data_IF_576292764280
#
_entry.id   IF_576292764280
#
_cell.length_a   1.000
_cell.length_b   1.000
_cell.length_c   1.000
_cell.angle_alpha   90.00
_cell.angle_beta   90.00
_cell.angle_gamma   90.00
#
_symmetry.space_group_name_H-M   'P 1'
#
loop_
_entity.id
_entity.type
_entity.pdbx_description
1 polymer ?
#
# COMPACT_ATOMS: atom_id res chain seq x y z
N UNK A 1 -4.05 38.28 46.63
CA UNK A 1 -3.95 38.32 47.66
C UNK A 1 -4.69 38.18 49.12
N UNK A 2 -6.23 38.12 48.18
CA UNK A 2 -7.12 37.33 49.20
C UNK A 2 -6.94 36.37 49.90
N UNK A 3 -6.02 35.17 49.31
CA UNK A 3 -5.79 33.84 50.49
C UNK A 3 -4.66 34.18 51.35
N UNK A 4 -4.35 34.89 51.41
CA UNK A 4 -2.85 35.37 52.61
C UNK A 4 -3.89 35.57 53.89
N UNK A 5 -4.36 36.78 53.30
CA UNK A 5 -5.29 37.26 54.22
C UNK A 5 -6.21 36.70 55.04
N UNK A 6 -6.61 35.63 54.34
CA UNK A 6 -7.84 34.30 55.06
C UNK A 6 -6.62 33.68 56.11
N UNK A 7 -5.62 33.45 55.86
CA UNK A 7 -4.87 32.50 56.38
C UNK A 7 -4.17 33.15 57.44
N UNK A 8 -3.61 34.38 57.60
CA UNK A 8 -3.30 35.09 58.24
C UNK A 8 -4.27 34.98 59.78
N UNK A 9 -5.82 35.04 59.27
CA UNK A 9 -6.91 35.24 60.06
C UNK A 9 -6.98 34.08 60.76
N UNK A 10 -6.95 33.01 60.16
CA UNK A 10 -7.45 31.66 61.09
C UNK A 10 -6.03 31.27 61.37
N UNK A 11 -4.77 31.56 61.21
CA UNK A 11 -3.60 31.07 61.86
C UNK A 11 -3.45 31.88 63.29
N UNK A 12 -3.73 32.73 62.77
CA UNK A 12 -2.74 34.26 63.74
C UNK A 12 -1.55 34.60 63.38
N UNK A 13 -0.66 34.08 62.37
CA UNK A 13 0.29 34.30 61.89
C UNK A 13 0.69 34.47 60.47
N UNK A 14 2.12 35.31 59.89
CA UNK A 14 1.63 35.18 58.67
C UNK A 14 2.72 34.08 58.11
N UNK A 15 2.33 33.77 56.88
CA UNK A 15 2.47 33.47 55.87
C UNK A 15 3.95 32.87 56.02
N UNK A 16 4.80 31.60 56.44
CA UNK A 16 5.98 31.61 56.30
C UNK A 16 7.15 31.48 55.51
N UNK A 17 6.55 30.94 54.44
CA UNK A 17 7.47 30.55 53.37
C UNK A 17 7.28 31.15 51.75
N UNK A 18 6.99 33.06 52.23
CA UNK A 18 7.12 33.60 51.05
C UNK A 18 8.22 34.17 50.76
N UNK A 19 8.88 33.71 51.35
CA UNK A 19 10.66 33.97 50.69
C UNK A 19 10.85 32.61 49.84
N UNK A 20 9.99 31.67 50.12
CA UNK A 20 10.28 30.18 49.31
C UNK A 20 9.30 29.93 47.73
N UNK A 21 8.27 31.01 48.27
CA UNK A 21 7.56 30.99 46.91
C UNK A 21 8.16 31.85 45.84
N UNK A 22 9.22 32.96 46.22
CA UNK A 22 9.39 34.06 45.29
C UNK A 22 11.09 33.52 44.57
N UNK A 23 11.51 32.53 45.69
CA UNK A 23 12.74 31.72 44.78
C UNK A 23 12.20 30.47 43.80
N UNK A 24 10.93 29.73 44.19
CA UNK A 24 10.33 29.05 43.42
C UNK A 24 9.90 29.32 42.01
N UNK A 25 9.17 30.73 42.21
CA UNK A 25 8.52 31.34 40.78
C UNK A 25 9.74 31.75 39.80
N UNK A 26 10.57 32.06 40.35
CA UNK A 26 11.84 32.93 39.50
C UNK A 26 12.61 31.24 38.82
N UNK A 27 12.55 30.57 39.18
CA UNK A 27 13.28 28.79 39.04
C UNK A 27 12.55 28.78 37.27
N UNK A 28 13.14 28.37 36.73
CA UNK A 28 13.40 28.24 35.30
C UNK A 28 12.28 26.61 35.07
N UNK A 29 12.66 25.58 35.41
CA UNK A 29 12.02 24.69 35.77
C UNK A 29 10.85 24.66 36.59
N UNK A 30 9.92 25.98 36.99
CA UNK A 30 8.71 25.98 38.23
C UNK A 30 7.75 26.82 36.49
N UNK A 31 8.89 27.91 35.83
CA UNK A 31 8.11 28.81 34.66
C UNK A 31 7.86 27.61 33.78
N UNK A 32 8.49 26.93 33.61
CA UNK A 32 7.79 26.09 32.36
C UNK A 32 6.79 24.98 32.26
N UNK A 33 6.58 24.82 34.03
CA UNK A 33 5.44 23.87 34.24
C UNK A 33 4.28 24.94 34.48
N UNK A 34 4.37 26.46 34.55
CA UNK A 34 3.06 27.03 34.55
C UNK A 34 2.87 27.02 32.94
N UNK A 35 3.86 27.53 31.87
CA UNK A 35 3.63 28.28 31.06
C UNK A 35 2.39 26.70 30.29
N UNK A 36 2.92 25.26 30.65
CA UNK A 36 3.29 24.25 30.14
C UNK A 36 1.45 23.85 30.41
N UNK A 37 1.02 24.31 31.74
CA UNK A 37 -0.26 24.03 32.45
C UNK A 37 -0.99 25.49 31.77
N UNK A 38 -1.06 26.54 31.02
CA UNK A 38 -1.80 27.70 30.55
C UNK A 38 -2.24 27.32 29.33
N UNK A 39 -1.01 26.08 28.47
CA UNK A 39 -1.12 25.71 27.15
C UNK A 39 -2.26 24.33 27.41
N UNK A 40 -2.29 23.80 28.23
CA UNK A 40 -2.99 22.22 28.37
C UNK A 40 -4.74 22.38 29.26
N UNK A 41 -5.57 23.36 28.90
CA UNK A 41 -6.80 23.24 29.30
C UNK A 41 -7.30 22.58 28.52
N UNK A 42 -7.01 21.21 28.58
CA UNK A 42 -7.46 20.08 27.67
C UNK A 42 -6.88 19.00 28.42
N UNK A 43 -7.70 18.43 29.40
CA UNK A 43 -7.86 16.97 30.21
C UNK A 43 -6.17 16.23 30.19
N UNK A 44 -6.07 16.30 31.51
CA UNK A 44 -6.28 15.48 32.68
C UNK A 44 -5.86 15.08 33.63
N UNK A 45 -6.59 15.04 35.04
CA UNK A 45 -6.44 15.04 36.42
C UNK A 45 -5.31 13.88 36.39
N UNK A 46 -4.47 14.17 36.92
CA UNK A 46 -3.23 13.66 38.11
C UNK A 46 -3.48 13.29 39.12
N UNK A 47 -3.88 12.45 39.86
CA UNK A 47 -3.93 11.86 41.11
C UNK A 47 -3.04 11.88 41.83
N UNK A 48 -2.04 12.67 42.42
CA UNK A 48 -1.10 12.44 43.23
C UNK A 48 -1.75 11.75 44.42
N UNK A 49 -1.62 10.46 44.87
CA UNK A 49 -1.80 10.65 45.95
C UNK A 49 -0.20 10.14 47.35
N UNK A 50 -0.29 11.19 48.10
CA UNK A 50 0.83 11.28 48.99
C UNK A 50 0.55 10.15 49.96
N UNK A 51 1.76 9.08 50.30
CA UNK A 51 1.83 8.37 51.36
C UNK A 51 2.87 8.38 51.76
N UNK A 52 2.88 8.78 53.26
CA UNK A 52 4.29 9.50 54.47
C UNK A 52 4.87 7.83 54.48
N UNK A 53 6.50 7.29 53.92
CA UNK A 53 7.15 6.85 55.01
C UNK A 53 8.87 7.39 54.53
N UNK A 54 9.09 7.18 55.69
CA UNK A 54 10.63 7.87 56.17
C UNK A 54 11.85 6.58 55.22
N UNK A 55 12.93 7.57 54.80
CA UNK A 55 13.87 6.82 54.33
C UNK A 55 15.06 7.84 54.00
N UNK A 56 15.88 8.57 54.95
CA UNK A 56 17.33 9.28 55.27
C UNK A 56 18.16 9.30 54.38
N UNK A 57 18.27 10.20 53.83
CA UNK A 57 19.46 10.71 52.67
C UNK A 57 20.59 11.12 53.25
N UNK A 58 21.44 10.71 53.50
CA UNK A 58 22.99 11.15 54.26
C UNK A 58 24.06 11.99 53.14
N UNK A 59 23.86 12.81 53.34
CA UNK A 59 24.91 13.46 52.26
C UNK A 59 26.46 12.92 52.70
N UNK A 60 27.02 13.09 51.44
CA UNK A 60 28.49 13.33 51.35
C UNK A 60 29.41 12.85 50.05
N UNK A 61 29.42 13.88 49.42
CA UNK A 61 30.93 13.87 48.24
C UNK A 61 32.30 13.39 49.05
N UNK A 62 33.32 13.26 48.11
CA UNK A 62 34.33 13.84 47.51
C UNK A 62 34.77 13.55 46.30
N UNK A 63 34.83 14.61 45.61
CA UNK A 63 36.30 14.38 44.47
C UNK A 63 36.90 14.51 44.88
N UNK A 64 38.25 13.76 43.73
CA UNK A 64 39.43 13.64 43.58
C UNK A 64 39.85 13.19 42.24
N UNK A 65 41.32 13.63 41.52
CA UNK A 65 41.11 13.36 39.98
C UNK A 65 42.35 12.17 39.98
N UNK A 66 42.39 11.66 39.06
CA UNK A 66 43.87 10.64 38.40
C UNK A 66 43.77 10.77 36.71
N UNK A 67 45.08 11.30 36.58
CA UNK A 67 45.56 11.02 34.97
C UNK A 67 45.98 9.99 34.93
N UNK A 68 46.91 9.37 33.65
CA UNK A 68 48.00 9.01 33.17
C UNK A 68 47.50 7.04 33.45
N UNK A 69 47.83 6.30 32.68
CA UNK A 69 48.84 6.13 31.47
C UNK A 69 48.52 5.12 30.25
N UNK A 70 48.12 5.18 29.05
CA UNK A 70 48.51 4.12 28.17
C UNK A 70 49.49 3.02 28.38
N UNK A 71 48.54 1.82 28.32
CA UNK A 71 49.61 0.27 28.10
C UNK A 71 48.52 0.13 27.00
N UNK A 72 48.79 0.11 25.80
CA UNK A 72 48.63 -1.22 24.56
C UNK A 72 48.89 -2.31 25.07
N UNK A 73 47.78 -3.38 25.24
CA UNK A 73 48.27 -4.88 25.28
C UNK A 73 48.03 -5.34 24.08
N UNK A 74 48.38 -5.93 22.87
CA UNK A 74 47.91 -6.53 21.81
C UNK A 74 48.06 -8.22 22.11
N UNK A 75 46.52 -8.61 22.70
CA UNK A 75 46.22 -10.03 22.57
C UNK A 75 45.10 -10.50 23.20
N UNK A 76 44.03 -9.67 22.99
CA UNK A 76 42.22 -9.98 23.18
C UNK A 76 41.20 -9.96 22.22
N UNK A 77 41.95 -11.06 21.16
CA UNK A 77 40.66 -11.06 20.17
C UNK A 77 39.76 -11.98 20.65
N UNK A 78 39.01 -11.74 21.76
CA UNK A 78 38.26 -12.65 22.37
C UNK A 78 36.75 -12.17 22.71
N UNK A 79 36.16 -12.27 21.26
CA UNK A 79 34.41 -12.21 21.28
C UNK A 79 33.80 -11.12 22.21
N UNK A 80 33.82 -9.91 22.04
CA UNK A 80 32.94 -9.00 21.99
C UNK A 80 31.70 -8.96 21.90
N UNK A 81 31.06 -10.06 22.45
CA UNK A 81 29.41 -10.22 22.12
C UNK A 81 28.79 -8.66 22.82
N UNK A 82 28.41 -7.56 22.29
CA UNK A 82 28.10 -6.54 22.69
C UNK A 82 26.51 -6.91 22.89
N UNK A 83 26.48 -7.17 24.70
CA UNK A 83 25.28 -6.51 25.13
C UNK A 83 24.93 -5.40 24.85
N UNK A 84 24.09 -5.40 23.46
CA UNK A 84 22.86 -4.18 23.33
C UNK A 84 22.48 -4.20 24.59
N UNK A 85 22.70 -2.87 25.06
CA UNK A 85 21.78 -2.28 26.34
C UNK A 85 20.12 -2.59 25.27
N UNK A 86 19.50 -2.95 26.35
CA UNK A 86 18.01 -3.26 25.87
C UNK A 86 17.35 -1.96 25.62
N UNK A 87 16.48 -2.17 24.54
CA UNK A 87 15.81 -0.74 23.46
C UNK A 87 15.53 -0.39 24.21
N UNK A 88 15.15 0.71 24.63
CA UNK A 88 14.44 1.80 25.59
C UNK A 88 12.86 1.83 25.36
N UNK A 89 12.01 1.35 26.10
CA UNK A 89 10.57 1.26 25.53
C UNK A 89 9.70 1.89 25.14
N UNK A 90 10.40 4.24 24.80
CA UNK A 90 10.13 4.65 23.81
C UNK A 90 10.86 4.54 22.63
N UNK A 91 11.27 4.08 22.37
CA UNK A 91 12.55 3.23 21.16
C UNK A 91 11.70 2.27 20.21
N UNK A 92 11.47 1.25 21.09
CA UNK A 92 10.97 0.44 20.67
C UNK A 92 9.25 0.45 19.98
N UNK A 93 8.40 1.64 21.23
CA UNK A 93 7.47 1.87 20.76
C UNK A 93 7.26 2.91 19.43
N UNK A 94 8.32 3.60 19.30
CA UNK A 94 8.62 4.30 18.00
C UNK A 94 8.74 3.69 16.71
N UNK A 95 9.64 2.47 16.83
CA UNK A 95 10.03 1.71 15.99
C UNK A 95 8.91 0.62 15.33
N UNK A 96 8.41 0.04 16.61
CA UNK A 96 6.75 -0.48 15.88
C UNK A 96 5.73 -0.05 15.35
N UNK A 97 5.41 1.43 15.81
CA UNK A 97 4.61 2.97 14.83
C UNK A 97 5.10 2.57 13.91
N UNK A 98 6.36 2.96 13.23
CA UNK A 98 6.89 3.09 11.80
C UNK A 98 6.80 1.97 11.04
N UNK A 99 7.17 0.62 11.49
CA UNK A 99 6.57 -0.61 11.32
C UNK A 99 5.49 -0.80 10.49
N UNK A 100 4.76 -0.54 11.63
CA UNK A 100 2.55 -0.22 11.34
C UNK A 100 2.45 -0.19 10.41
N UNK A 101 3.09 1.57 10.06
CA UNK A 101 2.45 2.50 9.45
C UNK A 101 3.47 2.51 7.86
N UNK A 102 4.22 1.76 7.64
CA UNK A 102 5.18 1.22 7.13
C UNK A 102 4.33 0.34 5.89
N UNK A 103 3.59 -1.18 6.88
CA UNK A 103 3.02 -1.68 6.56
C UNK A 103 1.55 -1.43 5.88
N UNK A 104 1.16 -0.87 7.03
CA UNK A 104 -0.11 -0.04 6.35
C UNK A 104 -0.26 0.57 4.37
N UNK A 105 1.20 1.66 4.52
CA UNK A 105 1.10 2.22 3.43
C UNK A 105 1.60 0.77 2.22
N UNK A 106 2.22 -0.04 2.62
CA UNK A 106 2.48 -1.21 1.35
C UNK A 106 1.12 -2.00 1.09
N UNK A 107 0.30 -2.63 2.62
CA UNK A 107 -0.51 -2.70 1.70
C UNK A 107 -1.53 -1.70 1.03
N UNK A 108 -1.59 -0.41 1.38
CA UNK A 108 -2.78 0.49 0.26
C UNK A 108 -1.89 0.37 -1.38
N UNK A 109 -0.50 0.49 -1.00
CA UNK A 109 -0.13 0.66 -2.27
C UNK A 109 -0.03 -0.53 -3.52
N UNK A 110 -0.19 -2.29 -2.94
CA UNK A 110 -0.30 -2.84 -3.15
C UNK A 110 -1.87 -3.08 -3.70
N UNK A 111 -2.87 -2.71 -2.73
CA UNK A 111 -4.04 -2.66 -3.50
C UNK A 111 -4.35 -2.02 -4.29
N UNK A 112 -3.48 -0.98 -4.24
CA UNK A 112 -3.85 -0.25 -5.64
C UNK A 112 -3.15 -0.83 -7.07
N UNK A 113 -1.98 -1.14 -6.70
CA UNK A 113 -1.20 -2.06 -8.13
C UNK A 113 -2.21 -3.00 -8.33
N UNK A 114 -2.62 -3.90 -7.20
CA UNK A 114 -3.82 -5.06 -7.81
C UNK A 114 -4.86 -4.28 -8.45
N UNK A 115 -5.43 -3.46 -8.32
CA UNK A 115 -6.88 -3.20 -8.81
C UNK A 115 -6.52 -2.72 -10.09
N UNK A 116 -5.27 -1.70 -10.45
CA UNK A 116 -4.93 -1.38 -11.60
C UNK A 116 -4.34 -2.42 -12.81
N UNK A 117 -3.51 -3.68 -12.24
CA UNK A 117 -3.64 -4.97 -12.68
C UNK A 117 -4.28 -5.56 -13.43
N UNK A 118 -5.76 -5.68 -12.54
CA UNK A 118 -6.73 -6.44 -12.65
C UNK A 118 -7.83 -5.76 -13.80
N UNK A 119 -7.41 -3.94 -13.51
CA UNK A 119 -8.49 -3.63 -14.61
C UNK A 119 -7.39 -3.58 -16.08
N UNK A 120 -6.35 -3.96 -16.16
CA UNK A 120 -5.98 -3.57 -17.35
C UNK A 120 -5.88 -4.95 -17.88
N UNK A 121 -6.03 -5.87 -17.18
CA UNK A 121 -6.46 -7.53 -17.50
C UNK A 121 -7.77 -7.26 -18.21
N UNK A 122 -8.68 -6.78 -17.66
CA UNK A 122 -10.14 -7.33 -18.05
C UNK A 122 -9.81 -6.54 -19.26
N UNK A 123 -9.57 -5.36 -19.84
CA UNK A 123 -9.37 -4.10 -20.49
C UNK A 123 -8.67 -4.96 -21.75
N UNK A 124 -8.00 -6.02 -21.49
CA UNK A 124 -7.17 -6.82 -22.50
C UNK A 124 -7.86 -7.68 -23.37
N UNK A 125 -8.53 -8.07 -22.13
CA UNK A 125 -9.42 -9.19 -22.66
C UNK A 125 -10.79 -9.24 -23.44
N UNK A 126 -11.12 -8.19 -22.97
CA UNK A 126 -12.50 -7.28 -23.90
C UNK A 126 -12.21 -6.86 -25.18
N UNK A 127 -10.99 -6.36 -24.95
CA UNK A 127 -10.13 -5.86 -26.32
C UNK A 127 -9.69 -7.13 -27.14
N UNK A 128 -9.35 -8.19 -26.92
CA UNK A 128 -8.69 -9.40 -27.62
C UNK A 128 -10.22 -10.45 -28.18
N UNK A 129 -11.39 -10.48 -26.91
CA UNK A 129 -12.25 -10.84 -27.45
C UNK A 129 -13.29 -9.88 -28.63
N UNK A 130 -13.26 -8.84 -28.40
CA UNK A 130 -13.65 -7.66 -29.75
C UNK A 130 -13.10 -7.99 -31.13
N UNK A 131 -11.87 -8.36 -30.67
CA UNK A 131 -10.67 -8.79 -31.93
C UNK A 131 -11.35 -9.42 -32.91
N UNK A 132 -11.31 -10.85 -31.77
CA UNK A 132 -11.76 -12.12 -32.49
C UNK A 132 -13.34 -12.46 -32.76
N UNK A 133 -14.01 -11.79 -32.39
CA UNK A 133 -15.29 -11.53 -32.94
C UNK A 133 -15.56 -11.17 -34.06
N UNK A 134 -14.60 -9.88 -34.19
CA UNK A 134 -14.48 -9.16 -35.48
C UNK A 134 -14.02 -9.50 -36.56
N UNK A 135 -13.06 -10.51 -36.20
CA UNK A 135 -12.26 -11.68 -37.56
C UNK A 135 -13.36 -12.60 -37.63
N UNK A 136 -14.01 -13.06 -36.96
CA UNK A 136 -14.83 -14.10 -37.34
C UNK A 136 -15.89 -13.89 -38.25
N UNK A 137 -16.45 -12.38 -37.39
CA UNK A 137 -17.42 -11.54 -38.48
C UNK A 137 -16.89 -11.13 -39.41
N UNK A 138 -15.83 -10.88 -39.88
CA UNK A 138 -15.17 -10.80 -41.03
C UNK A 138 -14.99 -11.81 -42.19
N UNK A 139 -14.42 -13.27 -41.48
CA UNK A 139 -14.57 -14.39 -42.31
C UNK A 139 -16.20 -15.21 -43.09
N UNK A 140 -16.81 -14.75 -41.93
CA UNK A 140 -18.67 -15.38 -42.49
C UNK A 140 -18.70 -14.03 -44.00
N UNK A 141 -18.57 -12.88 -43.39
CA UNK A 141 -18.95 -12.03 -44.43
C UNK A 141 -18.44 -12.11 -45.78
N UNK A 142 -17.06 -12.43 -45.85
CA UNK A 142 -16.09 -13.05 -46.72
C UNK A 142 -16.88 -13.94 -47.34
N UNK A 143 -17.35 -14.81 -46.40
CA UNK A 143 -17.59 -16.65 -46.77
C UNK A 143 -19.10 -16.35 -47.85
N UNK A 144 -20.09 -15.32 -46.69
CA UNK A 144 -21.16 -15.45 -47.16
C UNK A 144 -21.25 -14.35 -48.62
N UNK A 145 -20.42 -13.45 -49.07
CA UNK A 145 -20.38 -12.90 -50.58
C UNK A 145 -19.65 -13.65 -51.16
N UNK A 146 -19.27 -14.38 -50.86
CA UNK A 146 -18.02 -15.52 -51.71
C UNK A 146 -19.54 -16.70 -52.22
N UNK A 147 -20.37 -16.99 -51.62
CA UNK A 147 -21.24 -18.00 -51.82
C UNK A 147 -22.37 -17.19 -52.78
N UNK A 148 -22.71 -16.12 -52.06
CA UNK A 148 -23.82 -14.94 -53.08
C UNK A 148 -22.88 -15.34 -54.49
N UNK A 149 -21.56 -14.84 -54.84
CA UNK A 149 -21.12 -14.85 -55.89
C UNK A 149 -21.41 -16.26 -56.27
N UNK A 150 -20.91 -16.83 -56.43
CA UNK A 150 -20.94 -18.26 -56.56
C UNK A 150 -22.44 -18.93 -57.39
N UNK A 151 -23.65 -18.64 -56.19
CA UNK A 151 -24.82 -18.86 -56.28
C UNK A 151 -25.02 -17.66 -57.63
N UNK A 152 -24.56 -16.39 -57.85
CA UNK A 152 -24.87 -15.73 -59.08
C UNK A 152 -24.42 -16.40 -60.26
N UNK A 153 -23.38 -16.67 -60.17
CA UNK A 153 -22.42 -17.31 -61.06
C UNK A 153 -23.47 -18.51 -61.63
N UNK A 154 -23.95 -19.45 -60.67
CA UNK A 154 -24.56 -20.57 -60.97
C UNK A 154 -26.17 -20.42 -61.49
N UNK A 155 -26.73 -19.29 -60.91
CA UNK A 155 -28.10 -18.95 -61.82
C UNK A 155 -28.26 -18.21 -63.06
N UNK A 156 -26.88 -17.43 -63.25
CA UNK A 156 -26.58 -17.29 -64.87
C UNK A 156 -27.33 -17.92 -65.86
N UNK A 157 -28.26 -17.16 -66.62
CA UNK A 157 -28.24 -17.84 -67.83
C UNK A 157 -27.40 -17.81 -69.33
N UNK A 158 -27.26 -18.96 -69.99
CA UNK A 158 -26.16 -18.55 -70.83
C UNK A 158 -27.28 -18.40 -72.13
N UNK A 159 -28.65 -18.17 -72.30
CA UNK A 159 -29.11 -17.86 -73.40
C UNK A 159 -28.66 -16.45 -73.74
N UNK A 160 -28.30 -16.37 -75.02
CA UNK A 160 -28.07 -15.14 -75.57
C UNK A 160 -27.19 -14.27 -75.55
N UNK A 161 -26.21 -14.81 -74.63
CA UNK A 161 -24.62 -14.57 -74.95
C UNK A 161 -23.65 -15.21 -75.67
N UNK A 162 -22.93 -14.61 -75.77
CA UNK A 162 -21.85 -14.81 -77.04
C UNK A 162 -20.54 -16.11 -76.91
N UNK A 163 -20.67 -16.71 -77.63
CA UNK A 163 -19.25 -17.99 -77.55
C UNK A 163 -18.61 -17.79 -76.59
N UNK A 164 -17.61 -17.14 -76.43
CA UNK A 164 -16.80 -16.78 -75.81
C UNK A 164 -17.27 -16.45 -73.94
N UNK A 165 -18.25 -16.07 -73.41
CA UNK A 165 -19.05 -15.69 -72.32
C UNK A 165 -19.43 -16.95 -71.99
N UNK A 166 -20.21 -17.76 -73.32
CA UNK A 166 -20.59 -18.91 -72.34
C UNK A 166 -19.76 -19.60 -71.93
N UNK A 167 -18.61 -19.85 -72.49
CA UNK A 167 -17.50 -20.91 -72.21
C UNK A 167 -16.82 -20.34 -71.03
N UNK A 168 -16.67 -19.23 -70.67
CA UNK A 168 -16.09 -18.82 -69.14
C UNK A 168 -17.20 -19.18 -68.60
N UNK A 169 -18.53 -18.87 -68.63
CA UNK A 169 -19.69 -19.28 -67.55
C UNK A 169 -19.67 -20.55 -67.02
N UNK A 170 -19.41 -21.60 -68.11
CA UNK A 170 -19.37 -22.68 -67.89
C UNK A 170 -18.09 -23.67 -67.08
N UNK A 171 -17.08 -22.80 -67.45
CA UNK A 171 -16.18 -22.97 -66.96
C UNK A 171 -15.64 -22.45 -65.14
N UNK A 172 -16.32 -21.01 -65.45
CA UNK A 172 -16.61 -21.10 -63.53
C UNK A 172 -17.91 -21.63 -63.02
N UNK A 173 -18.73 -22.41 -63.92
CA UNK A 173 -19.95 -23.22 -63.18
C UNK A 173 -19.35 -24.68 -62.84
N UNK A 174 -18.15 -24.98 -63.38
CA UNK A 174 -17.78 -26.42 -63.30
C UNK A 174 -16.90 -26.20 -62.25
N UNK A 175 -16.34 -25.65 -62.26
CA UNK A 175 -14.74 -25.22 -61.24
C UNK A 175 -15.73 -25.01 -59.74
N UNK A 176 -16.75 -24.09 -59.51
CA UNK A 176 -17.47 -23.95 -58.46
C UNK A 176 -18.20 -25.34 -57.82
N UNK A 177 -18.71 -25.93 -58.65
CA UNK A 177 -19.14 -27.55 -58.52
C UNK A 177 -18.49 -28.61 -57.97
N UNK A 178 -17.12 -28.33 -58.91
CA UNK A 178 -15.59 -28.82 -58.41
C UNK A 178 -16.17 -28.46 -56.50
N UNK A 179 -15.63 -27.44 -56.84
CA UNK A 179 -15.25 -27.00 -54.74
C UNK A 179 -15.98 -27.13 -53.79
N UNK A 180 -17.19 -27.17 -54.39
CA UNK A 180 -18.46 -28.02 -53.93
C UNK A 180 -18.83 -28.92 -53.16
N UNK A 181 -17.92 -29.76 -54.44
CA UNK A 181 -18.24 -31.28 -54.17
C UNK A 181 -17.22 -31.87 -52.99
N UNK A 182 -15.64 -31.20 -53.64
CA UNK A 182 -14.67 -31.19 -52.45
C UNK A 182 -14.89 -30.99 -51.15
N UNK A 183 -16.11 -30.04 -50.87
CA UNK A 183 -15.76 -29.47 -49.67
C UNK A 183 -16.98 -30.04 -48.71
N UNK A 184 -18.11 -30.72 -49.49
CA UNK A 184 -18.91 -31.80 -49.42
C UNK A 184 -18.59 -33.41 -48.47
N UNK A 185 -17.46 -33.58 -49.29
CA UNK A 185 -16.84 -34.51 -49.08
C UNK A 185 -15.71 -34.67 -48.00
N UNK A 186 -15.40 -33.48 -47.27
CA UNK A 186 -14.08 -32.80 -46.12
C UNK A 186 -14.65 -32.77 -45.06
N UNK A 187 -16.45 -32.71 -44.76
CA UNK A 187 -16.67 -32.06 -43.25
C UNK A 187 -17.15 -33.20 -42.47
N UNK A 188 -17.49 -34.08 -43.08
CA UNK A 188 -17.96 -35.43 -42.59
C UNK A 188 -16.90 -35.87 -41.15
N UNK A 189 -15.76 -35.74 -40.63
CA UNK A 189 -14.65 -36.44 -40.17
C UNK A 189 -13.83 -35.11 -38.96
N UNK A 190 -15.07 -34.86 -38.04
CA UNK A 190 -14.69 -34.54 -36.78
C UNK A 190 -15.26 -34.19 -35.77
N UNK A 191 -15.62 -35.62 -34.97
CA UNK A 191 -16.58 -35.84 -34.06
C UNK A 191 -15.55 -36.27 -33.29
N UNK A 192 -15.45 -35.94 -31.92
CA UNK A 192 -15.39 -36.91 -30.41
C UNK A 192 -14.09 -37.11 -30.39
N UNK A 193 -13.43 -35.96 -29.46
CA UNK A 193 -12.46 -36.84 -28.18
C UNK A 193 -11.87 -36.04 -27.16
N UNK A 194 -13.09 -35.83 -26.44
CA UNK A 194 -12.83 -35.08 -25.27
C UNK A 194 -11.94 -36.43 -24.46
N UNK A 195 -11.19 -35.54 -23.95
CA UNK A 195 -10.22 -36.07 -22.36
C UNK A 195 -10.13 -35.36 -21.26
#
# INVERSE_FOLDING_TARGET
MEAKRVYANVQGTQFKFDTCWEILKTTPKWNQLMTKNESTNKSKKLRVTIEPNGGDSSSSNPTTPGSTDYCFDPMLVETRRQKERPIGCKAEKDRRKKHADTNRNLSESNAIMKSFTSSLDERLERSEKMQMENLQLKREKMHHIRLMNEKMIMDTKLDGMTSAQREWYQLQQAEILQRWKESSMGGGSSSGGEN
#
